data_IF_124657320536
#
_entry.id   IF_124657320536
#
_cell.length_a   1.000
_cell.length_b   1.000
_cell.length_c   1.000
_cell.angle_alpha   90.00
_cell.angle_beta   90.00
_cell.angle_gamma   90.00
#
_symmetry.space_group_name_H-M   'P 1'
#
loop_
_entity.id
_entity.type
_entity.pdbx_description
1 polymer ?
#
# COMPACT_ATOMS: atom_id res chain seq x y z
N UNK A 1 21.67 -53.44 -59.42
CA UNK A 1 20.46 -53.40 -59.58
C UNK A 1 19.91 -52.50 -57.78
N UNK A 2 20.73 -51.31 -57.76
CA UNK A 2 20.25 -50.92 -56.20
C UNK A 2 20.30 -49.62 -56.56
N UNK A 3 18.95 -49.00 -56.40
CA UNK A 3 18.40 -47.59 -56.74
C UNK A 3 18.74 -47.36 -55.45
N UNK A 4 19.34 -45.90 -55.68
CA UNK A 4 19.98 -44.89 -54.49
C UNK A 4 19.19 -43.95 -54.11
N UNK A 5 17.28 -44.04 -53.69
CA UNK A 5 16.25 -43.11 -53.60
C UNK A 5 17.36 -41.75 -52.47
N UNK A 6 17.79 -41.07 -53.13
CA UNK A 6 18.20 -39.58 -52.53
C UNK A 6 16.87 -38.71 -51.83
N UNK A 7 16.30 -38.83 -50.83
CA UNK A 7 15.48 -38.11 -50.38
C UNK A 7 15.55 -36.99 -50.29
N UNK A 8 15.72 -35.47 -50.90
CA UNK A 8 15.79 -34.61 -50.70
C UNK A 8 15.46 -33.69 -49.31
N UNK A 9 15.33 -33.61 -48.32
CA UNK A 9 14.67 -32.90 -47.45
C UNK A 9 15.01 -31.72 -47.47
N UNK A 10 13.95 -31.05 -48.29
CA UNK A 10 13.98 -29.96 -48.40
C UNK A 10 13.77 -29.26 -47.10
N UNK A 11 15.01 -28.05 -46.30
CA UNK A 11 15.06 -27.70 -45.09
C UNK A 11 14.31 -26.39 -45.40
N UNK A 12 12.96 -26.06 -44.82
CA UNK A 12 12.48 -25.12 -45.12
C UNK A 12 13.49 -24.05 -44.24
N UNK A 13 14.06 -23.00 -45.12
CA UNK A 13 14.88 -22.06 -44.25
C UNK A 13 14.19 -21.14 -43.05
N UNK A 14 14.23 -21.36 -41.95
CA UNK A 14 13.45 -20.68 -41.01
C UNK A 14 14.11 -19.43 -41.07
N UNK A 15 12.87 -18.62 -41.60
CA UNK A 15 13.04 -17.11 -42.03
C UNK A 15 13.24 -16.38 -40.25
N UNK A 16 14.05 -15.31 -40.12
CA UNK A 16 14.07 -14.48 -39.07
C UNK A 16 12.89 -14.18 -38.28
N UNK A 17 12.45 -13.63 -37.30
CA UNK A 17 11.23 -13.47 -36.98
C UNK A 17 11.71 -11.76 -37.17
N UNK A 18 10.39 -10.87 -37.51
CA UNK A 18 10.45 -9.58 -38.25
C UNK A 18 10.98 -8.71 -36.56
N UNK A 19 11.96 -7.56 -37.08
CA UNK A 19 12.10 -7.20 -35.90
C UNK A 19 11.95 -6.08 -35.68
N UNK A 20 10.61 -5.40 -36.71
CA UNK A 20 9.92 -4.38 -36.47
C UNK A 20 8.55 -4.40 -36.53
N UNK A 21 7.19 -3.17 -36.36
CA UNK A 21 6.35 -3.73 -36.51
C UNK A 21 5.56 -3.45 -37.75
N UNK A 22 6.04 -2.23 -38.80
CA UNK A 22 6.02 -2.27 -40.44
C UNK A 22 6.85 -3.88 -40.78
N UNK A 23 7.44 -4.13 -40.49
CA UNK A 23 8.18 -5.56 -40.89
C UNK A 23 7.55 -6.69 -40.72
N UNK A 24 6.46 -6.82 -39.54
CA UNK A 24 5.62 -7.89 -39.34
C UNK A 24 4.07 -7.71 -39.97
N UNK A 25 3.70 -6.47 -40.38
CA UNK A 25 2.63 -6.11 -41.29
C UNK A 25 2.65 -6.58 -43.01
N UNK A 26 4.19 -6.55 -43.00
CA UNK A 26 4.87 -6.76 -44.70
C UNK A 26 5.09 -8.51 -44.94
N UNK A 27 5.53 -9.18 -43.43
CA UNK A 27 6.14 -10.12 -43.53
C UNK A 27 5.21 -11.51 -43.62
N UNK A 28 5.63 -12.54 -43.47
CA UNK A 28 5.33 -13.84 -43.92
C UNK A 28 4.80 -14.44 -42.31
N UNK A 29 5.46 -13.83 -41.60
CA UNK A 29 5.35 -14.68 -39.60
C UNK A 29 3.86 -14.27 -38.87
N UNK A 30 3.99 -15.06 -38.15
CA UNK A 30 2.75 -15.65 -37.00
C UNK A 30 2.59 -14.15 -36.07
N UNK A 31 1.63 -13.86 -35.90
CA UNK A 31 1.54 -12.98 -34.76
C UNK A 31 2.25 -13.62 -33.58
N UNK A 32 2.04 -14.67 -33.06
CA UNK A 32 2.66 -15.30 -31.90
C UNK A 32 4.21 -15.22 -32.24
N UNK A 33 5.23 -15.67 -33.32
CA UNK A 33 6.16 -15.46 -33.51
C UNK A 33 7.02 -14.13 -33.55
N UNK A 34 6.07 -12.89 -33.68
CA UNK A 34 6.23 -11.53 -33.68
C UNK A 34 6.57 -11.12 -32.30
N UNK A 35 5.38 -11.11 -31.55
CA UNK A 35 5.04 -11.09 -30.00
C UNK A 35 6.43 -11.45 -29.18
N UNK A 36 6.43 -13.13 -29.23
CA UNK A 36 7.83 -13.72 -28.52
C UNK A 36 9.13 -12.91 -28.85
N UNK A 37 9.37 -12.43 -30.16
CA UNK A 37 10.85 -11.98 -30.67
C UNK A 37 10.70 -10.80 -29.69
N UNK A 38 9.31 -9.45 -30.25
CA UNK A 38 9.74 -8.77 -28.82
C UNK A 38 10.11 -8.86 -27.62
N UNK A 39 9.31 -9.71 -26.87
CA UNK A 39 9.20 -9.89 -25.90
C UNK A 39 10.49 -10.21 -25.23
N UNK A 40 11.26 -11.59 -25.99
CA UNK A 40 12.84 -11.73 -26.06
C UNK A 40 13.73 -10.92 -25.66
N UNK A 41 13.66 -9.87 -26.64
CA UNK A 41 14.16 -8.61 -27.04
C UNK A 41 14.03 -7.40 -26.22
N UNK A 42 13.15 -7.62 -25.61
CA UNK A 42 12.26 -6.57 -24.42
C UNK A 42 12.22 -5.09 -25.57
N UNK A 43 11.71 -5.26 -26.57
CA UNK A 43 11.57 -4.23 -28.07
C UNK A 43 10.46 -3.72 -28.07
N UNK A 44 9.78 -3.24 -27.26
CA UNK A 44 8.54 -2.14 -27.54
C UNK A 44 8.54 -1.53 -28.49
N UNK A 45 7.32 -1.58 -29.86
CA UNK A 45 7.64 -0.59 -30.80
C UNK A 45 7.34 0.80 -30.69
N UNK A 46 8.33 1.54 -30.92
CA UNK A 46 8.53 3.16 -30.67
C UNK A 46 7.01 3.45 -31.16
N UNK A 47 6.94 4.84 -31.13
CA UNK A 47 5.97 5.98 -31.63
C UNK A 47 5.90 5.85 -33.03
N UNK A 48 7.28 6.02 -33.59
CA UNK A 48 7.51 6.13 -35.27
C UNK A 48 7.55 5.02 -35.90
N UNK A 49 7.19 4.06 -34.86
CA UNK A 49 7.55 2.35 -35.89
C UNK A 49 5.43 2.41 -35.85
N UNK A 50 4.80 2.77 -34.70
CA UNK A 50 3.88 2.71 -34.63
C UNK A 50 2.85 3.42 -36.08
N UNK A 51 3.49 5.13 -35.74
CA UNK A 51 3.09 5.67 -37.09
C UNK A 51 3.46 5.23 -38.55
N UNK A 52 4.53 4.73 -38.97
CA UNK A 52 4.70 4.30 -40.20
C UNK A 52 3.80 2.99 -40.49
N UNK A 53 3.49 1.87 -39.21
CA UNK A 53 2.78 0.88 -39.34
C UNK A 53 1.25 1.38 -39.71
N UNK A 54 0.81 2.56 -38.96
CA UNK A 54 -0.54 2.83 -39.52
C UNK A 54 -0.44 3.58 -40.43
N UNK A 55 0.63 4.14 -41.43
CA UNK A 55 0.51 4.71 -43.10
C UNK A 55 0.58 3.28 -43.63
N UNK A 56 1.28 1.93 -43.35
CA UNK A 56 1.57 0.79 -44.02
C UNK A 56 0.05 0.15 -43.96
N UNK A 57 -0.74 0.11 -43.00
CA UNK A 57 -2.03 -0.68 -43.09
C UNK A 57 -2.81 0.44 -43.68
N UNK A 58 -3.02 1.71 -43.41
CA UNK A 58 -3.80 2.78 -44.17
C UNK A 58 -3.44 2.63 -45.92
N UNK A 59 -2.50 1.87 -46.40
CA UNK A 59 -2.18 2.28 -47.74
C UNK A 59 -2.63 1.03 -48.24
N UNK A 60 -2.66 -0.19 -47.15
CA UNK A 60 -3.21 -1.63 -47.48
C UNK A 60 -3.75 -2.13 -46.67
N UNK A 61 -5.32 -2.01 -47.27
CA UNK A 61 -6.52 -2.46 -46.10
C UNK A 61 -6.63 -4.08 -46.10
N UNK A 62 -5.67 -4.58 -47.07
CA UNK A 62 -5.52 -6.16 -46.45
C UNK A 62 -4.60 -6.46 -45.84
N UNK A 63 -4.06 -5.67 -44.98
CA UNK A 63 -3.59 -6.31 -43.85
C UNK A 63 -4.28 -6.06 -42.29
N UNK A 64 -5.32 -5.48 -42.70
CA UNK A 64 -6.30 -5.51 -41.32
C UNK A 64 -6.32 -6.86 -40.69
N UNK A 65 -6.74 -8.18 -41.35
CA UNK A 65 -6.71 -9.24 -40.96
C UNK A 65 -5.26 -9.63 -39.74
N UNK A 66 -4.26 -9.02 -40.29
CA UNK A 66 -3.00 -9.37 -39.51
C UNK A 66 -2.76 -8.38 -38.26
N UNK A 67 -3.68 -7.21 -38.13
CA UNK A 67 -3.74 -6.45 -37.05
C UNK A 67 -4.76 -6.89 -36.12
N UNK A 68 -5.81 -7.57 -36.28
CA UNK A 68 -7.25 -8.70 -35.25
C UNK A 68 -5.51 -9.60 -35.48
N UNK A 69 -4.88 -10.01 -36.07
CA UNK A 69 -4.11 -11.81 -35.81
C UNK A 69 -3.07 -11.09 -34.50
N UNK A 70 -2.44 -10.30 -34.56
CA UNK A 70 -1.40 -9.29 -33.96
C UNK A 70 -2.47 -8.71 -32.13
N UNK A 71 -3.11 -8.36 -32.33
CA UNK A 71 -4.27 -8.25 -31.50
C UNK A 71 -4.76 -9.09 -30.22
N UNK A 72 -5.15 -10.49 -30.88
CA UNK A 72 -5.19 -11.87 -30.08
C UNK A 72 -4.18 -12.26 -29.84
N UNK A 73 -3.20 -12.25 -30.28
CA UNK A 73 -2.01 -12.59 -29.70
C UNK A 73 -1.42 -11.99 -28.30
N UNK A 74 -1.89 -11.09 -28.26
CA UNK A 74 -1.91 -9.52 -27.23
C UNK A 74 -2.63 -10.15 -26.03
N UNK A 75 -3.67 -11.57 -26.52
CA UNK A 75 -5.02 -11.38 -24.98
C UNK A 75 -4.10 -12.13 -24.08
N UNK A 76 -2.86 -12.57 -24.20
CA UNK A 76 -2.56 -13.02 -23.26
C UNK A 76 -1.89 -12.16 -21.90
N UNK A 77 -2.25 -12.35 -20.70
CA UNK A 77 -1.57 -11.16 -19.73
C UNK A 77 -0.45 -11.37 -19.52
N UNK A 78 0.48 -12.37 -19.93
CA UNK A 78 1.41 -12.12 -19.44
C UNK A 78 2.47 -10.82 -20.84
N UNK A 79 1.85 -10.57 -21.63
CA UNK A 79 2.01 -9.59 -22.34
C UNK A 79 1.65 -8.04 -22.54
N UNK A 80 1.27 -7.74 -21.23
CA UNK A 80 0.31 -6.23 -20.25
C UNK A 80 1.25 -5.38 -20.84
N UNK A 81 2.31 -4.80 -20.87
CA UNK A 81 3.03 -3.92 -21.60
C UNK A 81 3.19 -3.48 -22.88
N UNK A 82 3.00 -4.85 -23.44
CA UNK A 82 2.87 -4.54 -24.80
C UNK A 82 1.50 -4.90 -25.56
N UNK A 83 0.67 -4.74 -24.70
CA UNK A 83 -0.78 -4.67 -24.54
C UNK A 83 -1.07 -3.22 -24.78
N UNK A 84 -0.86 -2.67 -23.90
CA UNK A 84 -0.93 -1.45 -23.75
C UNK A 84 -0.73 -0.30 -24.64
N UNK A 85 0.28 -0.84 -25.07
CA UNK A 85 1.07 0.11 -26.15
C UNK A 85 0.34 0.08 -27.78
N UNK A 86 0.14 -1.33 -27.71
CA UNK A 86 -0.40 -1.48 -29.08
C UNK A 86 -2.30 -1.63 -29.31
N UNK A 87 -2.72 -1.58 -28.05
CA UNK A 87 -4.05 -0.91 -28.24
C UNK A 87 -4.75 0.19 -28.76
N UNK A 88 -3.58 1.57 -28.36
CA UNK A 88 -3.85 2.80 -28.31
C UNK A 88 -4.18 3.00 -30.36
N UNK A 89 -2.57 1.98 -30.74
CA UNK A 89 -2.35 1.86 -32.07
C UNK A 89 -3.17 1.17 -32.79
N UNK A 90 -3.69 0.24 -32.00
CA UNK A 90 -5.04 -0.60 -32.83
C UNK A 90 -5.99 0.15 -33.05
N UNK A 91 -6.50 0.90 -31.84
CA UNK A 91 -7.12 1.97 -32.07
C UNK A 91 -7.55 2.90 -33.12
N UNK A 92 -6.11 3.80 -33.26
CA UNK A 92 -5.59 4.58 -34.28
C UNK A 92 -5.96 3.97 -35.64
N UNK A 93 -6.11 3.13 -36.21
CA UNK A 93 -6.19 1.92 -37.11
C UNK A 93 -7.66 2.19 -37.45
N UNK A 94 -8.42 1.79 -36.56
CA UNK A 94 -9.89 2.05 -36.81
C UNK A 94 -10.08 3.24 -36.81
N UNK A 95 -9.98 4.39 -36.42
CA UNK A 95 -10.29 5.59 -36.52
C UNK A 95 -9.56 6.35 -38.19
N UNK A 96 -8.20 6.02 -38.44
CA UNK A 96 -8.18 6.04 -39.68
C UNK A 96 -9.13 5.52 -40.79
N UNK A 97 -9.75 4.18 -40.72
CA UNK A 97 -10.63 4.30 -41.45
C UNK A 97 -11.95 4.88 -41.70
N UNK A 98 -11.98 5.25 -40.55
CA UNK A 98 -13.33 6.19 -40.56
C UNK A 98 -13.61 7.18 -39.51
N UNK A 99 -14.01 8.46 -40.17
CA UNK A 99 -13.83 9.69 -39.56
C UNK A 99 -14.79 9.82 -38.89
N UNK A 100 -15.93 8.96 -38.87
CA UNK A 100 -16.97 9.16 -38.12
C UNK A 100 -16.93 8.16 -36.67
N UNK A 101 -15.68 7.51 -36.69
CA UNK A 101 -15.14 6.36 -35.66
C UNK A 101 -14.04 7.15 -34.82
N UNK A 102 -14.08 8.85 -35.41
CA UNK A 102 -12.93 9.36 -34.15
C UNK A 102 -13.08 9.37 -33.22
N UNK A 103 -14.31 8.70 -32.13
CA UNK A 103 -14.29 9.12 -30.89
C UNK A 103 -14.36 7.68 -30.63
N UNK A 104 -14.81 6.80 -31.20
CA UNK A 104 -14.80 5.39 -31.24
C UNK A 104 -14.07 4.20 -29.76
N UNK A 105 -13.43 4.81 -29.43
CA UNK A 105 -12.76 4.69 -28.19
C UNK A 105 -11.77 5.65 -26.98
N UNK A 106 -12.79 6.48 -27.32
CA UNK A 106 -12.19 7.87 -26.03
C UNK A 106 -12.71 7.08 -24.50
N UNK A 107 -11.19 7.08 -24.02
CA UNK A 107 -11.21 7.01 -22.10
C UNK A 107 -12.38 8.02 -21.60
N UNK A 108 -13.54 7.54 -21.66
CA UNK A 108 -14.66 8.00 -20.65
C UNK A 108 -15.92 8.10 -20.88
N UNK A 109 -16.90 7.16 -20.59
CA UNK A 109 -18.45 7.53 -20.55
C UNK A 109 -19.40 6.57 -21.65
N UNK A 110 -18.65 5.51 -22.40
CA UNK A 110 -19.33 5.07 -23.29
C UNK A 110 -19.10 3.32 -23.00
N UNK A 111 -20.73 2.84 -22.97
CA UNK A 111 -20.35 1.36 -22.66
C UNK A 111 -19.87 0.35 -23.75
N UNK A 112 -19.30 -0.53 -23.55
CA UNK A 112 -18.70 -1.47 -24.60
C UNK A 112 -19.44 -1.91 -25.66
N UNK A 113 -20.61 -2.28 -25.16
CA UNK A 113 -21.64 -2.57 -26.50
C UNK A 113 -22.18 -1.49 -27.17
N UNK A 114 -22.73 -0.17 -26.82
CA UNK A 114 -22.65 1.08 -27.71
C UNK A 114 -21.54 1.52 -28.30
N UNK A 115 -20.01 1.03 -28.15
CA UNK A 115 -18.81 1.48 -28.84
C UNK A 115 -18.86 -0.03 -30.18
N UNK A 116 -19.24 -1.00 -29.58
CA UNK A 116 -19.65 -2.49 -31.10
C UNK A 116 -20.74 -1.85 -31.57
N UNK A 117 -21.47 -1.98 -31.37
CA UNK A 117 -22.82 -1.12 -32.04
C UNK A 117 -22.52 -0.90 -33.31
N UNK A 118 -21.90 0.88 -32.90
CA UNK A 118 -21.22 1.68 -33.64
C UNK A 118 -20.51 0.94 -34.98
N UNK A 119 -19.71 0.55 -34.70
CA UNK A 119 -18.79 -0.41 -35.63
C UNK A 119 -19.73 -1.76 -36.68
N UNK A 120 -20.92 -2.32 -35.71
CA UNK A 120 -21.46 -3.17 -36.14
C UNK A 120 -22.70 -2.65 -36.83
N UNK A 121 -22.75 -1.26 -37.37
CA UNK A 121 -23.82 -0.01 -38.06
C UNK A 121 -23.06 0.25 -39.50
N UNK A 122 -21.68 0.00 -38.87
CA UNK A 122 -20.71 0.54 -40.57
C UNK A 122 -20.83 -1.14 -40.82
N UNK A 123 -20.51 -1.95 -40.61
CA UNK A 123 -20.53 -3.42 -41.42
C UNK A 123 -22.09 -3.48 -42.19
N UNK A 124 -22.98 -3.18 -41.68
CA UNK A 124 -24.76 -3.30 -41.94
C UNK A 124 -24.68 -2.44 -43.04
N UNK A 125 -24.15 -0.92 -43.11
CA UNK A 125 -24.20 0.20 -44.40
C UNK A 125 -23.26 -0.69 -45.27
N UNK A 126 -21.83 -1.05 -45.27
CA UNK A 126 -21.63 -1.82 -45.72
C UNK A 126 -22.04 -3.19 -46.73
N UNK A 127 -22.62 -3.71 -46.15
CA UNK A 127 -23.40 -5.13 -46.54
C UNK A 127 -24.68 -4.28 -47.54
N UNK A 128 -25.24 -3.20 -47.40
CA UNK A 128 -26.42 -2.37 -47.83
C UNK A 128 -25.77 -1.62 -49.15
N UNK A 129 -24.53 -1.59 -49.38
CA UNK A 129 -23.31 -0.69 -50.37
C UNK A 129 -23.52 -2.15 -51.34
N UNK A 130 -23.30 -3.34 -51.23
CA UNK A 130 -23.15 -4.22 -51.60
C UNK A 130 -21.38 -4.55 -52.07
N UNK A 131 -20.58 -4.12 -51.67
CA UNK A 131 -18.90 -3.43 -51.98
C UNK A 131 -18.52 -4.90 -51.38
N UNK A 132 -17.91 -6.00 -51.38
CA UNK A 132 -17.58 -7.00 -51.13
C UNK A 132 -16.25 -6.74 -50.27
N UNK A 133 -15.56 -5.66 -50.96
CA UNK A 133 -13.92 -5.00 -50.29
C UNK A 133 -14.23 -4.61 -49.15
N UNK A 134 -15.50 -3.37 -49.45
CA UNK A 134 -16.17 -3.06 -48.11
C UNK A 134 -16.30 -3.31 -46.71
N UNK A 135 -16.96 -4.86 -47.05
CA UNK A 135 -17.75 -5.96 -46.18
C UNK A 135 -16.18 -6.24 -45.47
N UNK A 136 -15.65 -7.11 -46.40
CA UNK A 136 -14.68 -7.61 -45.95
C UNK A 136 -13.99 -6.63 -44.52
N UNK A 137 -13.32 -5.99 -45.21
CA UNK A 137 -12.87 -4.16 -44.59
C UNK A 137 -13.48 -3.92 -42.81
N UNK A 138 -15.15 -3.72 -42.89
CA UNK A 138 -16.02 -3.36 -42.21
C UNK A 138 -16.27 -4.59 -40.92
N UNK A 139 -15.66 -5.83 -41.50
CA UNK A 139 -16.05 -6.70 -40.45
C UNK A 139 -14.50 -7.09 -40.01
N UNK A 140 -13.55 -6.87 -40.88
CA UNK A 140 -11.69 -6.52 -39.88
C UNK A 140 -11.85 -5.86 -38.69
N UNK A 141 -12.37 -4.60 -39.17
CA UNK A 141 -12.82 -3.78 -38.37
C UNK A 141 -13.71 -3.37 -36.72
N UNK A 142 -14.56 -4.59 -37.27
CA UNK A 142 -15.20 -4.93 -36.36
C UNK A 142 -15.25 -6.16 -35.38
N UNK A 143 -14.39 -6.66 -35.70
CA UNK A 143 -13.23 -7.88 -35.11
C UNK A 143 -11.87 -7.85 -34.34
N UNK A 144 -11.58 -6.40 -35.11
CA UNK A 144 -10.27 -6.13 -34.07
C UNK A 144 -11.23 -5.04 -32.80
N UNK A 145 -12.08 -4.29 -33.57
CA UNK A 145 -13.09 -3.40 -31.85
C UNK A 145 -13.42 -4.52 -31.11
N UNK A 146 -14.13 -5.36 -31.31
CA UNK A 146 -14.32 -6.55 -30.66
C UNK A 146 -13.21 -7.13 -29.45
N UNK A 147 -12.06 -7.40 -30.06
CA UNK A 147 -10.54 -7.66 -29.48
C UNK A 147 -10.41 -6.52 -28.50
N UNK A 148 -10.38 -5.33 -29.07
CA UNK A 148 -9.66 -3.79 -28.07
C UNK A 148 -11.07 -3.72 -26.76
N UNK A 149 -12.02 -4.02 -27.10
CA UNK A 149 -13.42 -3.97 -25.71
C UNK A 149 -12.76 -4.87 -25.04
N UNK A 150 -13.19 -6.23 -25.44
CA UNK A 150 -12.27 -7.71 -24.85
C UNK A 150 -11.81 -7.45 -23.64
N UNK A 151 -10.42 -6.41 -24.04
CA UNK A 151 -9.36 -6.12 -23.23
C UNK A 151 -9.88 -4.78 -21.92
N UNK A 152 -11.28 -4.72 -21.45
CA UNK A 152 -11.78 -4.00 -20.67
C UNK A 152 -12.58 -4.55 -19.52
N UNK A 153 -12.51 -4.31 -18.38
CA UNK A 153 -13.17 -5.12 -17.14
C UNK A 153 -14.43 -5.29 -17.22
N UNK A 154 -15.28 -3.56 -17.82
CA UNK A 154 -17.12 -3.99 -17.92
C UNK A 154 -17.33 -4.51 -19.22
N UNK A 155 -16.57 -5.19 -19.70
CA UNK A 155 -17.15 -6.18 -21.04
C UNK A 155 -17.72 -7.08 -20.89
N UNK A 156 -18.76 -7.05 -21.00
CA UNK A 156 -19.98 -8.15 -21.49
C UNK A 156 -20.47 -8.49 -22.68
N UNK A 157 -19.60 -9.59 -22.38
CA UNK A 157 -19.52 -11.11 -23.62
C UNK A 157 -21.15 -10.95 -24.61
N UNK A 158 -22.34 -11.40 -23.49
CA UNK A 158 -23.77 -11.50 -24.32
C UNK A 158 -24.06 -10.07 -24.27
N UNK A 159 -23.76 -9.36 -23.74
CA UNK A 159 -24.64 -7.61 -23.90
C UNK A 159 -24.16 -7.26 -25.08
N UNK A 160 -22.94 -7.36 -25.51
CA UNK A 160 -22.38 -7.22 -26.71
C UNK A 160 -22.22 -7.45 -27.90
N UNK A 161 -22.96 -9.21 -28.03
CA UNK A 161 -23.15 -9.86 -29.08
C UNK A 161 -24.91 -9.46 -29.57
N UNK A 162 -25.30 -9.21 -28.56
CA UNK A 162 -26.89 -9.05 -28.69
C UNK A 162 -26.98 -7.55 -29.17
N UNK A 163 -25.96 -6.66 -28.56
CA UNK A 163 -25.89 -5.30 -29.34
C UNK A 163 -25.61 -5.83 -30.74
N UNK A 164 -24.19 -6.31 -31.36
CA UNK A 164 -24.33 -6.76 -32.43
C UNK A 164 -25.39 -7.32 -33.45
N UNK A 165 -26.31 -7.93 -33.06
CA UNK A 165 -27.22 -9.04 -33.34
C UNK A 165 -28.49 -8.08 -34.11
N UNK A 166 -28.50 -6.89 -32.89
CA UNK A 166 -29.97 -6.29 -32.82
C UNK A 166 -29.51 -5.10 -33.59
N UNK A 167 -28.56 -4.27 -34.25
CA UNK A 167 -28.09 -3.60 -35.25
C UNK A 167 -27.76 -3.98 -37.09
N UNK A 168 -27.46 -5.64 -36.61
CA UNK A 168 -27.40 -6.57 -37.65
C UNK A 168 -29.02 -6.72 -39.29
N UNK A 169 -29.79 -7.22 -37.99
CA UNK A 169 -30.98 -7.88 -37.94
C UNK A 169 -32.14 -6.59 -38.32
N UNK A 170 -32.07 -5.72 -37.57
CA UNK A 170 -33.49 -4.44 -38.23
C UNK A 170 -34.55 -5.39 -37.45
N UNK A 171 -35.25 -4.77 -36.50
CA UNK A 171 -36.26 -5.31 -35.97
C UNK A 171 -36.99 -6.65 -35.31
N UNK A 172 -36.09 -7.04 -34.33
CA UNK A 172 -37.09 -8.03 -33.45
C UNK A 172 -36.41 -7.76 -31.95
N UNK A 173 -37.65 -7.51 -30.87
CA UNK A 173 -37.96 -7.73 -29.30
C UNK A 173 -36.62 -7.58 -28.85
N UNK A 174 -35.98 -6.76 -28.04
CA UNK A 174 -34.55 -7.11 -27.59
C UNK A 174 -34.26 -8.15 -26.76
N UNK A 175 -35.17 -8.10 -26.52
CA UNK A 175 -35.49 -9.72 -25.32
C UNK A 175 -35.44 -11.40 -25.91
N UNK A 176 -36.27 -10.71 -26.90
CA UNK A 176 -35.65 -12.09 -28.12
C UNK A 176 -34.71 -12.44 -29.03
N UNK A 177 -34.04 -11.24 -28.96
CA UNK A 177 -32.66 -10.77 -29.21
C UNK A 177 -31.55 -11.63 -28.28
N UNK A 178 -31.98 -11.37 -27.06
CA UNK A 178 -30.72 -12.24 -26.18
C UNK A 178 -31.24 -13.45 -26.40
N UNK A 179 -32.52 -13.99 -26.00
CA UNK A 179 -32.75 -15.58 -26.44
C UNK A 179 -31.88 -16.33 -27.83
N UNK A 180 -32.13 -15.69 -28.87
CA UNK A 180 -31.99 -15.87 -30.07
C UNK A 180 -29.89 -15.72 -30.11
N UNK A 181 -29.20 -15.05 -29.70
CA UNK A 181 -27.80 -14.90 -29.47
C UNK A 181 -27.24 -16.12 -28.41
N UNK A 182 -28.08 -16.20 -27.41
CA UNK A 182 -27.59 -17.56 -27.06
C UNK A 182 -28.18 -18.74 -27.33
N UNK A 183 -28.67 -18.80 -28.58
CA UNK A 183 -29.24 -20.16 -29.18
C UNK A 183 -28.30 -19.95 -29.85
N UNK A 184 -27.93 -18.80 -30.81
CA UNK A 184 -26.92 -18.72 -31.71
C UNK A 184 -25.76 -19.05 -31.58
N UNK A 185 -25.18 -18.66 -30.98
CA UNK A 185 -24.09 -19.21 -29.96
C UNK A 185 -23.95 -20.69 -29.69
N UNK A 186 -24.89 -21.23 -29.74
CA UNK A 186 -25.09 -22.67 -29.56
C UNK A 186 -25.15 -23.50 -30.91
N UNK A 187 -25.64 -22.62 -32.29
CA UNK A 187 -25.53 -23.29 -33.34
C UNK A 187 -25.24 -22.53 -34.44
N UNK A 188 -24.02 -21.49 -34.57
CA UNK A 188 -23.03 -21.24 -34.97
C UNK A 188 -22.59 -21.65 -36.38
N UNK A 189 -21.20 -21.45 -37.07
CA UNK A 189 -20.53 -22.43 -38.29
C UNK A 189 -19.20 -22.16 -37.68
N UNK A 190 -18.22 -23.09 -37.82
CA UNK A 190 -17.29 -23.22 -37.70
C UNK A 190 -15.81 -22.42 -37.20
N UNK A 191 -16.12 -21.22 -38.69
CA UNK A 191 -15.46 -19.69 -38.36
C UNK A 191 -15.63 -18.66 -37.10
N UNK A 192 -17.25 -18.88 -36.58
CA UNK A 192 -17.29 -18.01 -35.66
C UNK A 192 -17.45 -18.73 -34.47
N UNK A 193 -17.16 -20.36 -34.48
CA UNK A 193 -17.35 -20.67 -33.25
C UNK A 193 -15.51 -20.97 -33.17
N UNK A 194 -14.45 -20.57 -33.66
CA UNK A 194 -13.01 -20.05 -33.62
C UNK A 194 -13.02 -19.02 -32.89
N UNK A 195 -14.54 -17.74 -33.54
CA UNK A 195 -13.94 -16.51 -32.58
C UNK A 195 -14.46 -16.70 -31.10
N UNK A 196 -15.71 -17.46 -31.08
CA UNK A 196 -16.37 -17.81 -29.56
C UNK A 196 -15.39 -18.54 -29.15
N UNK A 197 -14.76 -19.52 -29.80
CA UNK A 197 -13.70 -20.63 -28.90
C UNK A 197 -12.32 -19.80 -28.36
N UNK A 198 -12.14 -18.48 -28.82
CA UNK A 198 -10.64 -17.47 -28.99
C UNK A 198 -11.42 -16.36 -27.68
N UNK A 199 -12.58 -15.97 -27.84
CA UNK A 199 -13.42 -14.94 -26.88
C UNK A 199 -13.72 -16.05 -26.01
N UNK A 200 -14.41 -17.22 -25.76
CA UNK A 200 -14.47 -17.97 -24.28
C UNK A 200 -13.12 -18.92 -23.98
N UNK A 201 -11.93 -18.82 -24.93
CA UNK A 201 -10.65 -19.57 -24.13
C UNK A 201 -9.90 -18.42 -22.95
N UNK A 202 -9.90 -16.89 -23.94
CA UNK A 202 -9.17 -15.30 -23.18
C UNK A 202 -10.47 -15.21 -21.72
N UNK A 203 -11.95 -15.36 -22.27
CA UNK A 203 -12.59 -15.29 -20.60
C UNK A 203 -12.80 -16.20 -19.82
N UNK A 204 -12.20 -17.41 -20.25
CA UNK A 204 -11.89 -18.57 -19.17
C UNK A 204 -10.89 -18.50 -18.54
N UNK A 205 -9.60 -17.72 -19.15
CA UNK A 205 -8.84 -17.72 -19.09
C UNK A 205 -8.49 -16.43 -17.95
N UNK A 206 -9.35 -15.22 -18.67
CA UNK A 206 -9.31 -14.26 -17.68
C UNK A 206 -9.98 -14.33 -16.22
N UNK A 207 -11.23 -15.27 -16.51
CA UNK A 207 -11.98 -15.78 -15.27
C UNK A 207 -11.58 -16.53 -14.04
N UNK A 208 -10.42 -17.16 -14.93
CA UNK A 208 -9.58 -18.14 -13.85
C UNK A 208 -8.38 -17.15 -13.05
N UNK A 209 -8.02 -16.38 -14.11
CA UNK A 209 -6.98 -15.30 -13.40
C UNK A 209 -7.93 -14.52 -12.31
N UNK A 210 -8.65 -13.87 -12.43
CA UNK A 210 -9.52 -13.36 -11.93
C UNK A 210 -9.84 -13.79 -10.70
N UNK A 211 -10.43 -15.05 -10.97
CA UNK A 211 -10.79 -16.04 -9.23
C UNK A 211 -9.33 -16.51 -8.72
N UNK A 212 -8.61 -16.74 -9.06
CA UNK A 212 -7.16 -16.31 -8.39
C UNK A 212 -6.30 -15.06 -7.54
N UNK A 213 -6.86 -14.58 -8.50
CA UNK A 213 -6.48 -12.53 -8.17
C UNK A 213 -7.77 -12.37 -6.98
N UNK A 214 -8.95 -12.72 -7.09
CA UNK A 214 -9.42 -12.71 -5.98
C UNK A 214 -9.72 -13.45 -4.79
N UNK A 215 -8.74 -14.49 -4.95
CA UNK A 215 -8.59 -15.21 -3.75
C UNK A 215 -7.15 -15.30 -3.44
N UNK A 216 -6.15 -14.31 -4.27
CA UNK A 216 -4.78 -13.54 -3.64
C UNK A 216 -5.79 -12.60 -2.49
N UNK A 217 -6.84 -11.59 -3.61
CA UNK A 217 -7.17 -10.51 -2.78
C UNK A 217 -7.66 -10.73 -0.89
N UNK A 218 -8.63 -11.72 -1.36
CA UNK A 218 -9.53 -12.46 0.05
C UNK A 218 -8.55 -12.93 1.21
N UNK A 219 -7.17 -13.43 0.72
CA UNK A 219 -6.35 -13.95 1.12
C UNK A 219 -5.10 -12.83 2.00
N UNK A 220 -4.97 -11.67 1.11
CA UNK A 220 -4.47 -10.94 1.78
C UNK A 220 -5.27 -9.93 2.46
N UNK A 221 -6.55 -9.79 2.11
CA UNK A 221 -7.66 -8.98 3.13
C UNK A 221 -7.33 -9.95 4.29
N UNK A 222 -7.59 -11.04 4.48
CA UNK A 222 -7.69 -12.10 5.51
C UNK A 222 -6.62 -11.60 6.41
N UNK A 223 -5.25 -12.09 6.00
CA UNK A 223 -4.17 -11.58 6.45
C UNK A 223 -4.30 -10.61 7.13
N UNK A 224 -4.56 -9.26 6.24
CA UNK A 224 -4.76 -7.71 7.15
C UNK A 224 -5.33 -7.90 8.13
N UNK A 225 -6.88 -8.33 8.17
CA UNK A 225 -7.66 -8.64 9.35
C UNK A 225 -6.77 -9.50 10.14
N UNK A 226 -6.10 -9.91 10.35
CA UNK A 226 -5.32 -10.79 11.44
C UNK A 226 -4.33 -9.91 11.81
N UNK A 227 -3.53 -8.88 10.94
CA UNK A 227 -2.53 -8.14 11.80
C UNK A 227 -3.39 -6.90 12.31
N UNK A 228 -4.40 -6.48 11.40
CA UNK A 228 -5.26 -5.38 12.83
C UNK A 228 -5.68 -5.98 14.05
N UNK A 229 -5.96 -7.33 13.78
CA UNK A 229 -6.41 -7.65 15.68
C UNK A 229 -5.26 -7.61 16.39
N UNK A 230 -4.12 -8.52 15.61
CA UNK A 230 -2.64 -8.13 16.51
C UNK A 230 -2.64 -6.92 17.16
N UNK A 231 -2.42 -6.35 16.07
CA UNK A 231 -2.50 -5.13 16.40
C UNK A 231 -2.98 -4.07 17.57
N UNK A 232 -4.41 -4.52 17.43
CA UNK A 232 -6.03 -3.79 18.34
C UNK A 232 -5.05 -4.63 19.50
N UNK A 233 -4.95 -6.12 19.43
CA UNK A 233 -4.26 -6.20 21.13
C UNK A 233 -3.43 -5.95 21.13
N UNK A 234 -2.13 -5.80 20.77
CA UNK A 234 -0.84 -4.73 21.47
C UNK A 234 -1.25 -3.58 21.53
N UNK A 235 -2.39 -2.78 21.10
CA UNK A 235 -2.62 -1.79 21.57
C UNK A 235 -3.22 -2.06 22.87
N UNK A 236 -3.75 -2.37 22.99
CA UNK A 236 -4.90 -2.84 24.48
C UNK A 236 -3.71 -2.93 25.59
N UNK A 237 -2.93 -4.14 25.24
CA UNK A 237 -1.40 -4.25 25.77
C UNK A 237 -1.12 -3.34 26.61
N UNK A 238 -0.49 -2.62 25.37
CA UNK A 238 0.44 -1.57 25.76
C UNK A 238 -0.57 -0.22 26.65
N UNK A 239 -1.88 -0.19 26.38
CA UNK A 239 -2.34 0.93 26.80
C UNK A 239 -3.00 0.28 28.66
N UNK A 240 -2.78 -1.27 28.43
CA UNK A 240 -2.78 -1.52 30.10
C UNK A 240 -1.58 -1.15 30.84
N UNK A 241 -0.39 -1.75 30.27
CA UNK A 241 1.31 -1.09 30.85
C UNK A 241 1.18 0.34 31.30
N UNK A 242 1.18 1.25 30.22
CA UNK A 242 1.15 2.61 30.73
C UNK A 242 -0.10 2.95 31.59
N UNK A 243 -1.35 2.74 31.75
CA UNK A 243 -2.40 2.87 32.65
C UNK A 243 -1.48 2.36 34.11
N UNK A 244 -0.98 1.26 33.77
CA UNK A 244 -0.30 0.32 35.59
C UNK A 244 1.09 1.54 35.76
N UNK A 245 1.82 1.64 34.93
CA UNK A 245 2.99 2.79 35.03
C UNK A 245 3.03 4.19 35.65
N UNK A 246 1.94 4.67 34.80
CA UNK A 246 1.09 5.89 35.05
C UNK A 246 0.63 5.84 36.97
N UNK A 247 -0.22 4.52 37.46
CA UNK A 247 -0.46 4.57 38.59
C UNK A 247 0.69 4.12 39.87
N UNK A 248 1.96 3.27 39.35
CA UNK A 248 3.42 3.18 40.22
C UNK A 248 4.28 4.41 40.13
N UNK A 249 4.04 5.62 39.19
CA UNK A 249 4.64 6.76 39.34
C UNK A 249 3.77 7.56 40.21
N UNK A 250 2.52 7.17 40.32
CA UNK A 250 1.71 8.16 41.36
C UNK A 250 1.79 8.10 42.73
N UNK A 251 2.08 6.51 42.82
CA UNK A 251 2.66 6.02 43.85
C UNK A 251 3.54 6.48 44.87
N UNK A 252 4.46 6.45 43.86
CA UNK A 252 6.02 6.90 44.29
C UNK A 252 6.45 8.23 44.55
N UNK A 253 5.42 9.40 43.48
CA UNK A 253 5.50 10.59 43.70
C UNK A 253 5.22 10.40 45.07
N UNK A 254 3.86 10.30 45.41
CA UNK A 254 3.14 10.42 46.99
C UNK A 254 4.25 10.03 48.07
N UNK A 255 4.86 8.83 47.49
CA UNK A 255 5.71 8.63 48.41
C UNK A 255 7.09 9.19 48.87
N UNK A 256 7.20 9.73 47.96
CA UNK A 256 8.41 11.11 47.83
C UNK A 256 8.16 12.19 48.50
N UNK A 257 6.88 12.67 48.08
CA UNK A 257 6.48 13.88 48.72
C UNK A 257 6.00 13.65 50.24
N UNK A 258 5.47 12.53 50.96
CA UNK A 258 5.29 11.93 52.02
C UNK A 258 6.89 12.10 52.40
N UNK A 259 7.97 11.46 52.44
CA UNK A 259 8.94 11.53 52.94
C UNK A 259 9.61 12.87 52.81
N UNK A 260 9.58 14.12 51.70
CA UNK A 260 10.00 15.50 52.07
C UNK A 260 8.96 16.00 52.98
N UNK A 261 8.01 15.94 53.25
CA UNK A 261 7.80 16.26 54.48
C UNK A 261 7.78 15.85 55.82
N UNK A 262 7.71 14.88 56.32
CA UNK A 262 8.62 14.11 57.32
C UNK A 262 10.21 14.33 57.37
N UNK A 263 10.92 14.82 56.14
CA UNK A 263 12.49 15.25 56.61
C UNK A 263 12.18 16.93 56.77
N UNK A 264 11.40 17.47 56.47
CA UNK A 264 10.95 18.86 56.68
C UNK A 264 10.96 19.06 58.07
N UNK A 265 10.05 18.14 58.45
CA UNK A 265 9.21 18.00 59.75
C UNK A 265 10.44 17.65 60.65
N UNK A 266 11.62 16.97 60.49
CA UNK A 266 12.77 16.29 61.42
C UNK A 266 13.54 17.81 61.47
N UNK A 267 13.74 18.10 60.35
CA UNK A 267 14.79 19.31 59.84
C UNK A 267 14.20 20.57 60.47
N UNK A 268 12.89 20.94 60.90
CA UNK A 268 12.30 22.03 61.91
C UNK A 268 12.44 21.59 63.25
N UNK A 269 12.32 20.55 63.84
CA UNK A 269 12.38 19.85 65.13
C UNK A 269 13.75 20.10 65.34
N UNK A 270 14.63 19.26 64.62
CA UNK A 270 16.01 19.57 65.07
C UNK A 270 16.71 20.87 64.81
N UNK A 271 16.04 22.01 64.38
CA UNK A 271 16.35 23.20 64.11
C UNK A 271 16.16 23.92 65.40
N UNK A 272 14.67 23.67 65.92
CA UNK A 272 14.33 23.71 67.06
C UNK A 272 15.00 23.38 68.38
N UNK A 273 15.18 22.52 68.28
CA UNK A 273 16.13 21.78 69.48
C UNK A 273 17.47 22.08 70.08
N UNK A 274 18.49 22.49 68.34
CA UNK A 274 19.50 22.99 68.53
C UNK A 274 19.50 24.66 69.08
N UNK A 275 18.16 25.48 68.90
CA UNK A 275 18.10 26.71 69.12
C UNK A 275 17.69 26.68 70.96
N UNK A 276 17.07 26.24 71.01
CA UNK A 276 16.74 25.66 72.28
C UNK A 276 18.01 25.20 73.25
N UNK A 277 18.48 24.77 73.27
CA UNK A 277 20.13 23.84 73.47
C UNK A 277 20.98 25.59 73.35
N UNK A 278 21.24 25.80 72.59
CA UNK A 278 21.84 27.42 72.92
C UNK A 278 21.64 28.05 73.34
N UNK A 279 20.37 28.47 73.73
CA UNK A 279 19.49 29.51 74.37
C UNK A 279 19.64 28.87 75.83
N UNK A 280 19.40 27.20 76.08
CA UNK A 280 19.67 26.87 77.51
C UNK A 280 21.29 27.23 78.10
N UNK A 281 22.34 26.63 77.06
CA UNK A 281 23.83 26.72 77.36
C UNK A 281 23.99 28.35 77.17
N UNK A 282 23.45 29.49 76.36
CA UNK A 282 23.96 30.82 76.63
C UNK A 282 23.30 31.14 78.30
N UNK A 283 22.16 30.94 78.89
CA UNK A 283 21.88 31.11 80.24
C UNK A 283 22.81 30.31 81.36
N UNK A 284 22.97 29.01 80.95
CA UNK A 284 23.98 28.65 81.81
C UNK A 284 25.68 29.43 81.81
N UNK A 285 25.57 29.62 80.39
CA UNK A 285 27.45 30.27 80.92
C UNK A 285 27.10 31.40 81.41
N UNK A 286 26.77 32.48 81.05
CA UNK A 286 26.25 34.06 81.50
C UNK A 286 25.33 34.07 82.14
N UNK A 287 24.44 33.78 82.92
CA UNK A 287 23.55 33.93 83.98
C UNK A 287 24.52 33.29 84.92
N UNK A 288 24.56 32.05 85.50
CA UNK A 288 24.83 30.75 86.43
C UNK A 288 26.28 30.87 86.41
N UNK A 289 26.74 30.63 85.76
CA UNK A 289 28.40 30.56 85.86
C UNK A 289 29.11 31.45 85.33
N UNK A 290 29.24 32.72 85.07
CA UNK A 290 29.49 33.50 84.68
C UNK A 290 29.77 34.54 86.05
N UNK A 291 28.64 34.94 87.04
CA UNK A 291 28.66 35.32 88.23
C UNK A 291 29.83 34.44 88.90
N UNK A 292 29.72 33.36 89.57
CA UNK A 292 29.96 32.42 89.96
C UNK A 292 31.60 32.07 89.88
N UNK A 293 32.31 32.31 88.83
CA UNK A 293 33.72 32.57 88.29
C UNK A 293 34.34 34.05 88.29
N UNK A 294 32.98 35.19 88.08
CA UNK A 294 33.81 35.94 88.66
C UNK A 294 34.46 36.42 89.86
N UNK A 295 32.99 35.66 90.99
CA UNK A 295 33.24 35.81 92.33
C UNK A 295 34.30 35.31 92.66
N UNK A 296 34.62 33.72 92.28
CA UNK A 296 35.92 33.17 93.10
C UNK A 296 36.83 33.37 92.44
N UNK A 297 36.97 34.15 91.11
CA UNK A 297 38.41 34.78 90.95
C UNK A 297 38.55 36.34 91.57
N UNK A 298 37.83 37.17 92.03
CA UNK A 298 37.31 37.96 92.96
C UNK A 298 38.03 37.68 94.75
N UNK A 299 37.38 36.54 95.04
CA UNK A 299 38.28 36.12 96.13
C UNK A 299 39.46 35.64 96.19
N UNK A 300 39.76 35.13 94.86
CA UNK A 300 41.49 34.67 95.08
C UNK A 300 42.17 35.98 94.88
N UNK A 301 41.60 36.80 94.21
CA UNK A 301 42.94 38.07 94.02
C UNK A 301 42.53 38.68 95.25
N UNK A 302 41.81 39.20 96.13
CA UNK A 302 41.89 39.67 97.64
C UNK A 302 42.83 39.19 98.75
N UNK A 303 43.89 39.94 99.23
CA UNK A 303 45.03 39.79 100.11
C UNK A 303 44.34 40.17 101.67
N UNK A 304 44.33 38.81 102.61
CA UNK A 304 44.66 37.34 101.97
C UNK A 304 43.48 36.82 101.17
N UNK A 305 43.66 36.30 100.47
CA UNK A 305 42.64 35.24 99.90
C UNK A 305 41.58 34.43 100.57
N UNK A 306 40.84 34.53 100.07
CA UNK A 306 39.57 33.65 100.56
C UNK A 306 39.53 32.30 100.09
N UNK A 307 40.11 31.71 100.24
CA UNK A 307 40.04 30.11 99.43
C UNK A 307 38.94 29.31 99.66
N UNK A 308 37.96 29.71 101.18
CA UNK A 308 36.72 28.73 101.28
C UNK A 308 35.66 29.57 100.44
N UNK A 309 35.26 30.63 99.86
CA UNK A 309 34.44 31.45 99.29
C UNK A 309 34.99 30.81 97.71
N UNK A 310 35.81 30.55 97.60
CA UNK A 310 36.29 30.20 95.97
C UNK A 310 36.07 29.02 95.72
N UNK A 311 36.41 27.92 96.73
CA UNK A 311 35.70 26.51 96.76
C UNK A 311 34.66 26.22 96.53
N UNK A 312 33.69 27.28 97.50
CA UNK A 312 32.26 26.62 97.12
C UNK A 312 31.36 26.84 96.03
N UNK A 313 32.31 28.28 95.56
CA UNK A 313 31.39 29.01 94.12
C UNK A 313 32.04 27.56 93.27
N UNK A 314 33.29 27.32 93.27
CA UNK A 314 33.95 26.10 91.89
C UNK A 314 32.98 25.16 92.43
N UNK A 315 32.40 24.44 93.37
CA UNK A 315 31.44 23.44 93.55
C UNK A 315 30.12 23.75 92.74
N UNK A 316 29.29 24.71 93.17
CA UNK A 316 28.09 25.38 92.73
C UNK A 316 28.25 25.33 90.95
N UNK A 317 29.62 25.44 90.56
CA UNK A 317 29.76 25.71 88.86
C UNK A 317 29.96 24.28 88.47
N UNK A 318 30.40 23.56 89.43
CA UNK A 318 30.72 21.74 89.33
C UNK A 318 28.72 21.41 89.45
N UNK A 319 28.23 21.37 89.92
CA UNK A 319 27.30 21.20 90.00
C UNK A 319 26.09 21.43 89.51
N UNK A 320 26.29 22.77 88.75
CA UNK A 320 25.27 23.00 87.77
C UNK A 320 25.42 22.64 86.56
N UNK A 321 27.06 22.41 86.06
CA UNK A 321 27.61 21.31 84.85
C UNK A 321 26.96 20.11 85.09
N UNK A 322 27.13 19.78 85.77
CA UNK A 322 26.73 17.92 86.46
C UNK A 322 25.37 18.05 85.84
N UNK A 323 24.27 18.89 86.41
CA UNK A 323 22.52 18.64 85.72
C UNK A 323 22.64 19.44 84.28
N UNK A 324 23.16 19.61 83.68
CA UNK A 324 23.28 20.11 82.26
C UNK A 324 23.55 18.99 81.46
N UNK A 325 24.65 17.68 81.92
CA UNK A 325 25.30 16.82 81.29
C UNK A 325 24.35 15.74 81.73
N UNK A 326 23.47 16.00 82.89
CA UNK A 326 22.22 14.98 82.75
C UNK A 326 21.14 14.97 82.06
N UNK A 327 21.04 16.30 81.99
CA UNK A 327 19.95 16.56 81.37
C UNK A 327 20.09 16.27 79.47
N UNK A 328 21.51 16.08 79.03
CA UNK A 328 21.75 15.93 77.43
C UNK A 328 21.75 14.48 77.14
N UNK A 329 22.45 13.40 78.56
CA UNK A 329 22.16 12.35 78.46
C UNK A 329 20.26 11.70 78.08
N UNK A 330 19.77 12.50 78.93
CA UNK A 330 17.94 12.32 78.56
C UNK A 330 17.81 12.51 77.22
N UNK A 331 18.89 12.93 76.11
CA UNK A 331 18.04 13.25 74.52
C UNK A 331 19.12 12.75 73.46
N UNK A 332 19.87 11.76 74.08
CA UNK A 332 20.92 10.70 73.27
C UNK A 332 20.42 9.43 72.73
N UNK A 333 19.67 9.10 73.91
CA UNK A 333 18.94 7.77 73.78
C UNK A 333 17.36 8.14 72.85
#
# INVERSE_FOLDING_TARGET
MTEDVKADLDVKEVKPPPSSLPSYLKGSASAGRYVSAIVNEARIPDEAERFAALETVSADPKLLPKVVELMRALLDPSHSRLRGTLKSWASDVIRARDPELARWAQLAGRSPDAEIADLAKRLRQARSDGDKDRIAEAEQVLLLGITITSMRVDFDVVGTLASIQSVLNRDEDADRTKGRATKAVATSSMKQLNVFGAINHVVSGQLKILAEQSALVRHDRDMARERIRDLQDTIARLSADVSELKAERETAVNAAETLRTQLDGTKGGAAHDMIEARARFRRLLTGKLSPFVSDAGLALEVNPPVLNIAKERLAQIKGEIDKELEWLKQFSD
#
